data_IF_009030879218
#
_entry.id   IF_009030879218
#
_cell.length_a   1.000
_cell.length_b   1.000
_cell.length_c   1.000
_cell.angle_alpha   90.00
_cell.angle_beta   90.00
_cell.angle_gamma   90.00
#
_symmetry.space_group_name_H-M   'P 1'
#
loop_
_entity.id
_entity.type
_entity.pdbx_description
1 polymer ?
#
# COMPACT_ATOMS: atom_id res chain seq x y z
N UNK A 1 -82.93 -6.07 -14.18
CA UNK A 1 -82.25 -7.13 -14.30
C UNK A 1 -80.53 -5.76 -13.41
N UNK A 2 -79.99 -6.16 -12.04
CA UNK A 2 -79.24 -5.71 -11.44
C UNK A 2 -78.22 -5.43 -12.09
N UNK A 3 -77.01 -4.72 -12.68
CA UNK A 3 -75.65 -4.81 -13.13
C UNK A 3 -74.94 -4.20 -11.83
N UNK A 4 -74.00 -4.46 -11.17
CA UNK A 4 -73.32 -3.93 -10.24
C UNK A 4 -72.01 -3.73 -10.83
N UNK A 5 -71.32 -2.55 -11.01
CA UNK A 5 -70.24 -2.49 -11.27
C UNK A 5 -69.21 -2.99 -9.87
N UNK A 6 -68.48 -3.67 -10.51
CA UNK A 6 -66.85 -3.85 -9.54
C UNK A 6 -65.78 -2.94 -10.03
N UNK A 7 -65.19 -2.33 -9.32
CA UNK A 7 -63.74 -1.23 -9.63
C UNK A 7 -62.77 -2.10 -9.01
N UNK A 8 -62.13 -2.29 -9.96
CA UNK A 8 -61.00 -3.10 -9.81
C UNK A 8 -59.51 -2.01 -9.78
N UNK A 9 -59.37 -1.77 -8.44
CA UNK A 9 -57.86 -0.97 -8.19
C UNK A 9 -56.73 -2.24 -8.27
N UNK A 10 -55.76 -1.35 -9.19
CA UNK A 10 -54.61 -2.11 -9.23
C UNK A 10 -53.40 -1.35 -8.61
N UNK A 11 -52.91 -2.07 -7.57
CA UNK A 11 -51.85 -1.76 -6.77
C UNK A 11 -50.77 -1.59 -7.54
N UNK A 12 -49.87 -0.44 -8.29
CA UNK A 12 -48.45 -0.80 -8.39
C UNK A 12 -47.74 -0.63 -7.48
N UNK A 13 -46.46 -2.29 -7.17
CA UNK A 13 -46.07 -2.06 -6.60
C UNK A 13 -44.42 -1.55 -7.32
N UNK A 14 -43.90 -0.76 -7.06
CA UNK A 14 -42.48 0.01 -7.29
C UNK A 14 -41.38 -0.91 -6.10
N UNK A 15 -41.16 -2.45 -6.90
CA UNK A 15 -39.63 -2.94 -6.87
C UNK A 15 -38.80 -1.15 -6.80
N UNK A 16 -38.08 -0.40 -6.06
CA UNK A 16 -36.91 0.07 -6.18
C UNK A 16 -35.88 -1.14 -6.56
N UNK A 17 -35.49 -1.66 -7.49
CA UNK A 17 -34.41 -1.93 -8.08
C UNK A 17 -32.86 -0.97 -7.76
N UNK A 18 -32.50 -1.23 -6.85
CA UNK A 18 -31.28 -0.32 -6.87
C UNK A 18 -30.59 -0.71 -8.38
N UNK A 19 -30.39 -0.47 -9.15
CA UNK A 19 -29.36 -0.08 -10.19
C UNK A 19 -28.28 0.17 -9.34
N UNK A 20 -27.22 -0.66 -9.32
CA UNK A 20 -25.67 -0.93 -9.33
C UNK A 20 -25.27 -0.43 -10.61
N UNK A 21 -24.98 0.99 -10.80
CA UNK A 21 -24.44 1.91 -11.44
C UNK A 21 -23.19 0.61 -12.21
N UNK A 22 -23.10 0.51 -12.98
CA UNK A 22 -21.12 0.13 -13.22
C UNK A 22 -20.41 1.28 -13.03
N UNK A 23 -19.82 0.58 -12.44
CA UNK A 23 -18.05 1.50 -12.63
C UNK A 23 -18.00 2.20 -13.48
N UNK A 24 -17.94 3.78 -13.61
CA UNK A 24 -17.49 4.37 -14.93
C UNK A 24 -15.43 4.11 -15.24
N UNK A 25 -15.21 3.20 -16.10
CA UNK A 25 -13.71 3.67 -16.19
C UNK A 25 -13.50 4.75 -17.55
N UNK A 26 -12.14 5.55 -16.74
CA UNK A 26 -11.45 6.69 -17.56
C UNK A 26 -10.49 6.15 -18.24
N UNK A 27 -10.33 6.69 -18.84
CA UNK A 27 -9.09 6.81 -20.18
C UNK A 27 -7.79 7.42 -19.57
N UNK A 28 -6.65 7.00 -19.31
CA UNK A 28 -5.32 7.20 -18.87
C UNK A 28 -4.62 6.86 -20.13
N UNK A 29 -3.43 8.21 -20.15
CA UNK A 29 -2.59 8.40 -21.38
C UNK A 29 -1.28 8.05 -20.68
N UNK A 30 -0.52 7.27 -21.07
CA UNK A 30 1.17 7.12 -20.43
C UNK A 30 1.45 8.77 -20.91
N UNK A 31 2.66 9.08 -20.73
CA UNK A 31 3.08 10.86 -20.79
C UNK A 31 4.43 10.61 -20.49
N UNK A 32 4.82 10.08 -19.67
CA UNK A 32 6.51 9.52 -19.00
C UNK A 32 6.23 7.86 -18.40
N UNK A 33 7.39 7.97 -18.44
CA UNK A 33 7.81 6.75 -17.26
C UNK A 33 9.54 6.46 -17.00
N UNK A 34 9.70 6.71 -15.59
CA UNK A 34 11.07 6.75 -14.97
C UNK A 34 11.29 5.19 -14.32
N UNK A 35 12.46 4.93 -14.64
CA UNK A 35 13.29 3.33 -14.06
C UNK A 35 14.04 3.52 -12.55
N UNK A 36 13.82 3.28 -12.07
CA UNK A 36 14.90 2.51 -10.95
C UNK A 36 15.34 1.09 -11.11
N UNK A 37 16.85 0.68 -11.47
CA UNK A 37 17.08 -0.48 -11.06
C UNK A 37 16.77 -1.40 -10.01
N UNK A 38 16.21 -2.44 -10.38
CA UNK A 38 16.20 -3.48 -9.09
C UNK A 38 17.10 -3.63 -7.73
N UNK A 39 17.78 -3.52 -8.42
CA UNK A 39 19.61 -3.88 -7.81
C UNK A 39 20.02 -2.52 -7.08
N UNK A 40 19.32 -1.55 -6.45
CA UNK A 40 19.68 0.21 -6.31
C UNK A 40 19.79 -0.22 -4.89
N UNK A 41 21.12 -0.16 -4.48
CA UNK A 41 21.60 -0.19 -2.81
C UNK A 41 21.98 0.91 -2.64
N UNK A 42 21.26 1.51 -0.85
CA UNK A 42 22.05 2.84 -0.56
C UNK A 42 23.01 1.89 1.00
N UNK A 43 23.56 2.73 0.90
CA UNK A 43 25.12 2.72 2.26
C UNK A 43 23.96 3.05 3.23
N UNK A 44 24.21 2.51 4.34
CA UNK A 44 23.83 1.97 5.82
C UNK A 44 24.51 3.68 6.51
N UNK A 45 23.75 4.50 7.25
CA UNK A 45 24.67 5.33 8.01
C UNK A 45 25.67 5.19 8.33
N UNK A 46 27.13 6.01 8.32
CA UNK A 46 28.27 5.54 8.62
C UNK A 46 28.53 5.35 10.48
N UNK A 47 27.37 5.91 11.35
CA UNK A 47 27.05 5.59 12.58
C UNK A 47 26.02 4.62 12.84
N UNK A 48 25.42 3.87 11.78
CA UNK A 48 24.57 2.60 11.82
C UNK A 48 25.34 1.13 12.70
N UNK A 49 24.89 0.58 13.18
CA UNK A 49 25.71 -0.36 14.12
C UNK A 49 26.36 -1.53 12.70
N UNK A 50 27.49 -2.43 13.24
CA UNK A 50 27.44 -3.26 12.48
C UNK A 50 26.39 -4.07 11.29
N UNK A 51 25.85 -4.59 12.26
CA UNK A 51 24.57 -5.28 12.28
C UNK A 51 23.18 -4.81 11.25
N UNK A 52 23.31 -3.48 10.32
CA UNK A 52 22.66 -3.08 9.45
C UNK A 52 23.43 -2.47 8.28
N UNK A 53 24.65 -2.87 7.96
CA UNK A 53 25.50 -2.64 7.14
C UNK A 53 25.25 -3.47 5.73
N UNK A 54 24.57 -4.40 6.11
CA UNK A 54 23.98 -5.55 5.17
C UNK A 54 22.82 -6.08 5.42
N UNK A 55 21.55 -6.43 4.72
CA UNK A 55 20.25 -6.81 4.58
C UNK A 55 20.08 -7.90 4.46
N UNK A 56 18.70 -8.89 5.20
CA UNK A 56 18.30 -9.52 4.23
C UNK A 56 18.87 -11.35 4.71
N UNK A 57 19.48 -11.30 6.15
CA UNK A 57 20.22 -12.17 6.63
C UNK A 57 19.13 -13.45 6.88
N UNK A 58 18.06 -13.04 7.49
CA UNK A 58 17.10 -14.06 8.06
C UNK A 58 15.64 -14.53 7.04
N UNK A 59 16.22 -14.41 5.92
CA UNK A 59 15.27 -15.07 4.40
C UNK A 59 14.91 -15.99 4.18
N UNK A 60 15.86 -17.12 4.91
CA UNK A 60 15.98 -18.54 4.76
C UNK A 60 14.29 -19.05 5.08
N UNK A 61 14.17 -19.68 4.51
CA UNK A 61 12.29 -20.93 4.67
C UNK A 61 12.89 -20.96 6.56
N UNK A 62 13.89 -21.75 6.42
CA UNK A 62 13.90 -22.33 7.98
C UNK A 62 14.28 -21.13 9.02
N UNK A 63 14.42 -19.78 8.46
CA UNK A 63 14.29 -18.87 9.89
C UNK A 63 16.07 -18.54 10.21
N UNK A 64 16.96 -19.54 9.79
CA UNK A 64 18.45 -19.56 9.92
C UNK A 64 18.96 -18.12 9.41
N UNK A 65 19.93 -17.58 10.66
CA UNK A 65 21.01 -16.55 9.90
C UNK A 65 21.93 -16.98 8.63
N UNK A 66 21.93 -16.28 7.56
CA UNK A 66 22.78 -16.63 6.76
C UNK A 66 23.99 -14.73 6.54
N UNK A 67 25.46 -15.14 6.73
CA UNK A 67 26.07 -14.13 6.40
C UNK A 67 26.72 -14.01 5.34
N UNK A 68 27.09 -15.16 4.55
CA UNK A 68 27.51 -15.30 3.63
C UNK A 68 26.49 -14.48 2.09
N UNK A 69 27.08 -13.27 1.59
CA UNK A 69 26.63 -12.23 0.63
C UNK A 69 26.48 -12.77 -0.23
N UNK A 70 25.10 -12.93 -1.22
CA UNK A 70 25.08 -13.34 -2.40
C UNK A 70 24.55 -14.45 -2.88
N UNK A 71 24.05 -15.82 -1.31
CA UNK A 71 23.88 -16.89 -1.46
C UNK A 71 22.82 -17.35 -1.56
N UNK A 72 21.91 -16.80 -0.67
CA UNK A 72 20.07 -17.50 -0.63
C UNK A 72 19.65 -16.52 -2.25
N UNK A 73 19.08 -17.67 -3.09
CA UNK A 73 17.75 -16.86 -4.15
C UNK A 73 17.18 -16.37 -3.32
N UNK A 74 16.67 -14.88 -4.18
CA UNK A 74 15.30 -14.09 -4.59
C UNK A 74 14.53 -15.07 -5.01
N UNK A 75 13.26 -15.30 -4.84
CA UNK A 75 12.02 -15.75 -5.09
C UNK A 75 10.63 -15.20 -5.29
N UNK A 76 9.76 -15.09 -6.39
CA UNK A 76 8.53 -14.84 -6.52
C UNK A 76 7.64 -16.46 -6.27
N UNK A 77 7.55 -16.83 -5.52
CA UNK A 77 6.57 -17.83 -5.28
C UNK A 77 7.55 -18.96 -5.86
N UNK A 78 7.35 -20.15 -6.90
CA UNK A 78 8.60 -21.04 -7.31
C UNK A 78 9.01 -20.45 -8.37
N UNK A 79 9.45 -19.09 -8.73
CA UNK A 79 10.17 -18.78 -9.84
C UNK A 79 11.27 -18.02 -8.73
N UNK A 80 12.57 -17.97 -9.07
CA UNK A 80 13.97 -17.77 -8.93
C UNK A 80 14.02 -16.59 -9.43
N UNK A 81 14.68 -15.38 -9.12
CA UNK A 81 15.44 -13.57 -9.82
C UNK A 81 16.01 -14.01 -9.83
N UNK A 82 16.59 -12.67 -10.79
CA UNK A 82 18.51 -12.97 -10.66
C UNK A 82 19.39 -12.01 -9.62
N UNK A 83 18.94 -11.43 -8.49
CA UNK A 83 19.26 -11.54 -7.43
C UNK A 83 19.27 -12.42 -6.20
N UNK A 84 20.41 -12.19 -5.29
CA UNK A 84 20.71 -12.93 -4.10
C UNK A 84 21.14 -11.97 -2.78
N UNK A 85 20.18 -12.65 -1.74
CA UNK A 85 20.56 -12.45 -0.42
C UNK A 85 21.61 -12.90 0.17
N UNK A 86 21.97 -12.25 1.10
CA UNK A 86 21.73 -10.83 1.91
C UNK A 86 22.60 -9.77 1.07
N UNK A 87 21.88 -8.82 0.95
CA UNK A 87 23.02 -7.75 -0.17
C UNK A 87 23.73 -7.03 1.21
N UNK A 88 24.83 -6.29 0.16
CA UNK A 88 25.81 -5.33 1.55
C UNK A 88 24.99 -3.51 0.59
N UNK A 89 24.59 -3.49 2.34
CA UNK A 89 23.72 -2.20 2.28
C UNK A 89 22.47 -2.42 2.85
N UNK A 90 21.61 -1.13 2.15
CA UNK A 90 20.27 -1.36 2.43
C UNK A 90 19.39 -1.17 0.91
N UNK A 91 18.66 -2.48 0.19
CA UNK A 91 17.79 -2.06 -0.94
C UNK A 91 17.04 -0.80 -0.80
N UNK A 92 16.91 -0.04 -1.63
CA UNK A 92 16.17 1.12 -1.88
C UNK A 92 14.73 0.54 -2.85
N UNK A 93 13.98 0.24 -2.08
CA UNK A 93 13.00 -1.19 -2.35
C UNK A 93 11.44 -0.80 -1.12
N UNK A 94 10.87 -1.05 -1.15
CA UNK A 94 9.48 -1.18 -0.56
C UNK A 94 9.01 0.17 -0.53
N UNK A 95 8.78 0.78 -1.95
CA UNK A 95 8.08 2.20 -2.23
C UNK A 95 6.45 2.26 -1.85
N UNK A 96 6.12 2.40 -0.69
CA UNK A 96 4.41 2.38 -0.33
C UNK A 96 3.93 3.30 0.13
N UNK A 97 3.32 4.35 -0.28
CA UNK A 97 2.83 5.12 -0.38
C UNK A 97 4.11 6.74 -1.18
N UNK A 98 3.48 7.30 -2.19
CA UNK A 98 4.14 8.88 -2.44
C UNK A 98 3.50 10.23 -2.48
N UNK A 99 4.46 10.89 -2.11
CA UNK A 99 3.79 12.15 -2.24
C UNK A 99 4.42 13.20 -3.21
N UNK A 100 3.57 14.37 -3.61
CA UNK A 100 4.10 15.18 -5.05
C UNK A 100 4.80 16.27 -4.16
N UNK A 101 5.52 16.88 -4.43
CA UNK A 101 5.84 18.57 -3.50
C UNK A 101 5.95 19.71 -4.41
N UNK A 102 5.91 20.79 -4.39
CA UNK A 102 5.49 21.92 -4.85
C UNK A 102 6.66 21.83 -6.03
N UNK A 103 8.28 21.79 -5.56
CA UNK A 103 9.26 21.87 -6.08
C UNK A 103 9.40 20.74 -7.10
N UNK A 104 8.70 20.06 -7.48
CA UNK A 104 8.80 18.80 -8.34
C UNK A 104 9.21 17.89 -7.99
N UNK A 105 9.78 17.27 -6.45
CA UNK A 105 10.26 15.95 -5.80
C UNK A 105 9.11 15.57 -5.15
N UNK A 106 9.66 14.07 -4.99
CA UNK A 106 8.86 13.46 -4.51
C UNK A 106 9.15 12.72 -3.36
N UNK A 107 8.73 12.69 -2.46
CA UNK A 107 8.98 11.86 -0.99
C UNK A 107 7.71 10.35 -1.34
N UNK A 108 8.62 9.40 -0.91
CA UNK A 108 7.78 7.77 -0.44
C UNK A 108 9.14 7.62 0.50
N UNK A 109 8.47 6.05 0.52
CA UNK A 109 9.41 5.48 1.68
C UNK A 109 9.72 4.02 1.19
N UNK A 110 10.35 3.17 2.35
CA UNK A 110 10.95 1.90 2.33
C UNK A 110 10.03 0.78 3.46
N UNK A 111 8.57 0.08 3.18
CA UNK A 111 8.53 -0.68 3.79
C UNK A 111 9.13 -1.85 4.74
N UNK A 112 8.26 -2.95 5.65
CA UNK A 112 9.40 -3.79 6.53
C UNK A 112 10.46 -4.09 5.54
N UNK A 113 10.13 -4.43 4.10
CA UNK A 113 11.53 -4.48 3.51
C UNK A 113 11.30 -6.09 2.96
N UNK A 114 11.55 -6.77 3.28
CA UNK A 114 11.19 -8.88 3.24
C UNK A 114 10.33 -9.18 3.29
N UNK A 115 9.34 -8.65 3.88
CA UNK A 115 7.61 -8.97 4.02
C UNK A 115 6.91 -9.80 5.14
N UNK A 116 7.92 -9.34 6.69
CA UNK A 116 7.66 -10.08 7.82
C UNK A 116 8.47 -9.42 8.92
N UNK A 117 7.80 -9.17 9.98
CA UNK A 117 8.16 -8.92 11.03
C UNK A 117 9.85 -9.47 11.70
N UNK A 118 9.86 -11.15 11.09
CA UNK A 118 10.69 -12.04 11.72
C UNK A 118 11.89 -12.45 10.48
N UNK A 119 12.14 -11.50 9.08
CA UNK A 119 12.93 -11.75 8.48
C UNK A 119 13.45 -9.91 8.06
N UNK A 120 12.67 -8.99 8.38
CA UNK A 120 13.27 -7.82 8.79
C UNK A 120 14.12 -6.98 9.61
N UNK A 121 14.19 -8.16 10.66
CA UNK A 121 15.30 -6.87 11.74
C UNK A 121 16.30 -6.45 11.36
N UNK A 122 17.20 -6.88 9.82
CA UNK A 122 17.90 -5.65 9.60
C UNK A 122 18.32 -5.48 8.07
N UNK A 123 16.69 -4.95 8.04
CA UNK A 123 16.22 -3.97 7.16
C UNK A 123 16.50 -2.74 7.89
N UNK A 124 16.86 -1.58 7.78
CA UNK A 124 16.67 -0.28 8.07
C UNK A 124 15.09 0.54 7.23
N UNK A 125 14.36 1.04 8.23
CA UNK A 125 13.39 1.96 7.56
C UNK A 125 13.81 3.15 7.14
N UNK A 126 13.35 4.11 5.92
CA UNK A 126 13.80 5.06 5.62
C UNK A 126 12.75 5.99 4.51
N UNK A 127 12.95 6.88 4.48
CA UNK A 127 12.24 8.13 3.59
C UNK A 127 13.21 8.47 2.15
N UNK A 128 12.69 8.62 1.25
CA UNK A 128 13.29 8.74 -0.41
C UNK A 128 12.89 9.79 -0.76
N UNK A 129 13.69 11.10 -0.98
CA UNK A 129 13.17 11.98 -1.67
C UNK A 129 13.99 11.91 -3.14
N UNK A 130 12.84 11.48 -4.00
CA UNK A 130 12.82 11.52 -5.82
C UNK A 130 12.81 12.22 -6.39
N UNK A 131 13.21 12.47 -7.53
CA UNK A 131 13.43 13.76 -8.84
C UNK A 131 13.17 12.88 -9.55
N UNK A 132 12.40 12.68 -10.77
CA UNK A 132 11.91 11.95 -12.25
C UNK A 132 12.48 13.10 -12.99
N UNK A 133 13.35 12.01 -13.35
CA UNK A 133 13.63 12.83 -15.48
C UNK A 133 13.39 11.99 -16.38
N UNK A 134 11.49 12.36 -16.76
CA UNK A 134 10.44 11.49 -17.64
C UNK A 134 11.28 11.67 -19.01
N UNK A 135 12.01 12.76 -19.82
CA UNK A 135 12.86 12.24 -20.73
C UNK A 135 13.62 11.67 -21.20
N UNK A 136 14.24 11.32 -20.19
CA UNK A 136 15.65 10.10 -19.97
C UNK A 136 15.14 8.91 -19.90
N UNK A 137 14.17 8.82 -19.09
CA UNK A 137 13.04 7.81 -18.15
C UNK A 137 14.01 7.50 -17.10
N UNK A 138 14.98 8.01 -16.14
CA UNK A 138 15.54 7.94 -15.20
C UNK A 138 15.10 8.50 -13.82
N UNK A 139 15.35 7.55 -12.72
CA UNK A 139 14.91 7.98 -11.33
C UNK A 139 16.47 8.53 -10.63
N UNK A 140 16.13 9.89 -9.92
CA UNK A 140 17.19 10.44 -9.21
C UNK A 140 16.72 10.30 -7.97
N UNK A 141 17.77 9.70 -7.16
CA UNK A 141 17.56 9.80 -5.46
C UNK A 141 18.23 10.90 -4.59
N UNK A 142 17.61 12.17 -4.61
CA UNK A 142 17.99 13.35 -3.94
C UNK A 142 18.80 13.22 -2.41
N UNK A 143 17.72 12.39 -1.86
CA UNK A 143 17.97 12.09 -0.43
C UNK A 143 17.53 10.94 0.00
N UNK A 144 18.03 10.03 1.01
CA UNK A 144 17.62 9.26 1.55
C UNK A 144 17.78 9.59 3.08
N UNK A 145 16.66 9.67 3.88
CA UNK A 145 16.58 9.63 5.36
C UNK A 145 16.04 8.41 6.31
N UNK A 146 16.94 7.81 6.94
CA UNK A 146 16.65 6.89 8.13
C UNK A 146 15.93 7.45 9.17
N UNK A 147 14.99 5.98 9.50
CA UNK A 147 14.04 6.33 10.38
C UNK A 147 14.55 5.80 11.85
N UNK A 148 14.67 6.76 12.84
CA UNK A 148 14.86 6.55 13.72
C UNK A 148 14.35 6.88 15.51
N UNK A 149 14.66 6.02 16.48
CA UNK A 149 13.82 6.76 17.68
C UNK A 149 14.80 6.73 19.15
N UNK A 150 15.76 7.82 18.82
CA UNK A 150 17.02 8.30 20.03
C UNK A 150 16.43 8.64 21.51
N UNK A 151 15.46 9.14 20.93
CA UNK A 151 14.44 10.03 22.26
C UNK A 151 13.35 8.83 23.12
N UNK A 152 13.48 7.46 22.31
CA UNK A 152 12.79 6.41 23.23
C UNK A 152 11.22 6.94 23.06
N UNK A 153 10.89 7.04 22.30
CA UNK A 153 9.12 7.70 21.99
C UNK A 153 8.39 5.96 21.83
N UNK A 154 9.14 5.18 21.40
CA UNK A 154 8.27 3.61 20.96
C UNK A 154 7.91 3.30 22.30
N UNK A 155 6.73 3.03 22.32
CA UNK A 155 6.24 2.33 23.88
C UNK A 155 6.42 0.96 23.99
N UNK A 156 7.30 0.29 23.78
CA UNK A 156 7.92 -0.63 23.36
C UNK A 156 9.39 -1.51 22.88
N UNK A 157 9.83 -1.82 23.35
CA UNK A 157 11.23 -2.43 22.57
C UNK A 157 11.42 -2.78 21.16
N UNK A 158 12.49 -1.73 20.85
CA UNK A 158 12.80 -2.10 19.29
C UNK A 158 13.85 -2.46 19.16
N UNK A 159 14.36 -3.44 18.06
CA UNK A 159 15.04 -4.02 17.47
C UNK A 159 16.70 -3.28 17.90
N UNK A 160 17.04 -2.22 17.63
CA UNK A 160 18.09 -1.34 18.01
C UNK A 160 17.92 -0.81 19.37
N UNK A 161 17.68 -1.37 20.68
CA UNK A 161 16.76 -1.14 21.97
C UNK A 161 18.22 -0.26 22.56
N UNK A 162 19.46 -0.93 22.41
CA UNK A 162 20.82 -1.08 22.86
C UNK A 162 21.89 0.52 22.21
N UNK A 163 21.46 0.43 21.01
CA UNK A 163 22.33 1.52 20.62
C UNK A 163 22.25 2.93 20.36
N UNK A 164 22.62 3.88 20.57
CA UNK A 164 22.58 5.20 21.15
C UNK A 164 21.73 5.98 19.73
N UNK A 165 22.01 5.56 18.22
CA UNK A 165 20.64 6.18 17.29
C UNK A 165 19.54 5.50 17.39
N UNK A 166 19.38 4.62 17.65
CA UNK A 166 17.75 3.76 17.82
C UNK A 166 17.53 3.43 16.24
N UNK A 167 18.12 3.37 15.55
CA UNK A 167 17.80 3.35 13.82
C UNK A 167 16.51 1.76 14.09
N UNK A 168 15.29 2.66 13.37
CA UNK A 168 14.50 1.36 13.19
C UNK A 168 14.36 0.37 12.76
N UNK A 169 13.98 0.00 12.30
CA UNK A 169 13.79 -1.68 11.09
C UNK A 169 12.23 -2.18 10.80
N UNK A 170 12.49 -3.06 9.51
CA UNK A 170 11.43 -3.38 9.13
C UNK A 170 10.72 -4.93 10.30
N UNK A 171 11.45 -5.00 11.18
CA UNK A 171 10.79 -5.66 12.66
C UNK A 171 10.58 -4.98 13.53
N UNK A 172 10.59 -3.65 13.50
CA UNK A 172 9.84 -2.64 14.60
C UNK A 172 8.70 -2.02 13.96
N UNK A 173 8.28 -1.52 13.13
CA UNK A 173 7.28 -1.13 12.11
C UNK A 173 7.28 -1.45 10.77
N UNK A 174 6.11 -1.88 10.44
CA UNK A 174 5.59 -2.14 8.70
C UNK A 174 5.22 -0.45 8.43
N UNK A 175 5.83 0.33 7.72
CA UNK A 175 5.51 1.65 7.43
C UNK A 175 5.27 1.83 6.30
N UNK A 176 3.54 1.94 5.72
CA UNK A 176 3.04 1.81 3.75
C UNK A 176 2.67 3.17 3.50
N UNK A 177 2.76 4.20 4.11
CA UNK A 177 2.21 5.34 3.66
C UNK A 177 2.32 6.56 4.26
N UNK A 178 3.45 7.91 3.68
CA UNK A 178 3.30 9.07 3.77
C UNK A 178 2.76 10.15 3.55
N UNK A 179 2.64 11.16 4.45
CA UNK A 179 2.42 12.30 4.59
C UNK A 179 3.36 13.25 4.65
N UNK A 180 3.86 14.11 4.19
CA UNK A 180 5.15 14.93 4.34
C UNK A 180 4.33 16.28 4.71
N UNK A 181 4.46 16.98 6.01
CA UNK A 181 4.36 18.25 6.84
C UNK A 181 5.59 19.07 7.01
N UNK A 182 5.05 20.43 7.18
CA UNK A 182 6.04 21.80 7.67
C UNK A 182 7.24 21.03 8.37
N UNK A 183 6.39 20.17 9.46
CA UNK A 183 7.94 19.69 10.77
C UNK A 183 8.00 17.95 10.66
N UNK A 184 8.31 17.66 9.77
CA UNK A 184 8.19 16.06 9.64
C UNK A 184 7.27 15.19 8.69
N UNK A 185 6.86 14.20 9.38
CA UNK A 185 6.34 13.03 8.38
C UNK A 185 5.28 12.44 9.07
N UNK A 186 4.16 12.60 8.85
CA UNK A 186 3.05 11.18 9.24
C UNK A 186 3.30 10.21 8.48
N UNK A 187 2.91 9.23 9.41
CA UNK A 187 3.72 7.69 8.42
C UNK A 187 2.07 6.66 9.04
N UNK A 188 1.64 5.79 8.28
CA UNK A 188 1.09 4.64 8.63
C UNK A 188 1.53 3.22 9.00
N UNK A 189 1.29 2.40 9.66
CA UNK A 189 2.06 1.63 9.80
C UNK A 189 1.36 0.79 10.61
N UNK A 190 1.59 -0.71 9.87
CA UNK A 190 0.86 -2.01 9.60
C UNK A 190 0.57 -3.09 10.99
N UNK A 191 1.70 -2.84 11.56
CA UNK A 191 1.97 -4.01 12.93
C UNK A 191 1.17 -3.72 14.01
N UNK A 192 0.78 -2.77 14.04
CA UNK A 192 0.05 -2.10 15.49
C UNK A 192 -1.29 -2.65 15.04
N UNK A 193 -2.17 -1.65 14.13
CA UNK A 193 -1.71 -0.40 13.04
C UNK A 193 -1.36 0.72 14.68
N UNK A 194 -0.29 1.59 13.88
CA UNK A 194 -0.16 2.72 14.22
C UNK A 194 0.41 3.72 13.26
N UNK A 195 -0.18 5.25 14.15
CA UNK A 195 -0.30 6.30 13.33
C UNK A 195 1.46 6.90 13.86
N UNK A 196 2.49 7.16 12.95
CA UNK A 196 3.64 7.09 13.64
C UNK A 196 3.75 9.17 13.03
N UNK A 197 4.46 9.62 13.70
CA UNK A 197 5.10 11.33 13.76
C UNK A 197 6.33 10.83 13.53
N UNK A 198 7.01 11.93 12.75
CA UNK A 198 8.49 11.67 13.01
C UNK A 198 8.55 13.54 12.52
N UNK A 199 9.98 13.72 12.48
CA UNK A 199 10.43 15.44 12.73
C UNK A 199 10.99 14.96 11.37
N UNK A 200 11.54 16.69 10.85
CA UNK A 200 12.54 16.36 9.75
C UNK A 200 13.81 16.07 8.89
N UNK A 201 14.31 15.34 10.47
CA UNK A 201 15.26 14.43 10.70
C UNK A 201 15.11 12.92 10.25
N UNK A 202 13.96 12.61 10.56
CA UNK A 202 13.58 11.11 10.78
C UNK A 202 14.05 10.31 11.84
N UNK A 203 13.64 11.39 13.16
CA UNK A 203 13.46 10.94 14.41
C UNK A 203 11.88 10.52 14.58
N UNK A 204 11.19 9.47 15.54
CA UNK A 204 10.36 9.39 15.96
C UNK A 204 9.88 9.99 17.07
N UNK A 205 8.45 10.97 17.03
CA UNK A 205 8.17 12.01 18.06
C UNK A 205 6.94 11.31 18.49
N UNK A 206 6.05 10.78 17.89
CA UNK A 206 4.97 10.06 18.56
C UNK A 206 4.48 8.75 18.03
N UNK A 207 3.59 7.99 18.42
CA UNK A 207 2.99 6.82 18.10
C UNK A 207 1.61 7.04 18.70
N UNK A 208 0.78 6.50 17.60
CA UNK A 208 -0.83 6.48 18.31
C UNK A 208 -1.44 5.52 18.12
N UNK A 209 -1.52 4.59 19.13
CA UNK A 209 -2.36 3.13 18.90
C UNK A 209 -3.41 3.56 17.82
N UNK A 210 -4.34 2.54 17.10
CA UNK A 210 -5.38 2.72 16.32
C UNK A 210 -6.77 2.42 17.48
N UNK A 211 -7.81 3.39 17.45
CA UNK A 211 -9.16 3.01 17.75
C UNK A 211 -10.18 3.06 16.93
N UNK A 212 -10.99 2.19 16.80
CA UNK A 212 -12.50 1.78 15.92
C UNK A 212 -13.77 1.65 16.52
N UNK A 213 -14.32 2.67 16.59
CA UNK A 213 -15.64 2.46 17.52
C UNK A 213 -16.01 2.47 19.00
N UNK A 214 -14.66 2.50 19.51
CA UNK A 214 -13.93 2.89 20.96
C UNK A 214 -13.16 1.53 21.31
N UNK A 215 -12.81 0.63 20.33
CA UNK A 215 -12.10 -0.64 20.38
C UNK A 215 -10.65 -0.50 19.97
N UNK A 216 -9.85 -0.28 20.06
CA UNK A 216 -8.44 -1.27 19.66
C UNK A 216 -8.30 -1.93 18.42
N UNK A 217 -7.98 -1.76 17.40
CA UNK A 217 -7.47 -2.08 16.12
C UNK A 217 -6.00 -3.23 16.52
N UNK A 218 -6.48 -4.42 16.32
CA UNK A 218 -5.16 -5.11 16.74
C UNK A 218 -4.92 -6.34 16.06
N UNK A 219 -3.69 -5.98 15.01
CA UNK A 219 -3.05 -7.15 14.27
C UNK A 219 -2.12 -8.28 15.18
N UNK A 220 -1.87 -9.39 14.59
CA UNK A 220 -0.84 -10.43 15.39
C UNK A 220 0.37 -9.97 15.84
N UNK A 221 1.02 -8.98 15.11
CA UNK A 221 2.27 -8.70 14.88
C UNK A 221 2.33 -7.70 15.99
N UNK A 222 1.17 -6.82 16.21
CA UNK A 222 0.96 -5.87 17.71
C UNK A 222 1.98 -6.24 18.28
N UNK A 223 3.13 -5.43 18.90
CA UNK A 223 4.05 -5.75 19.92
C UNK A 223 3.22 -5.97 21.51
N UNK A 224 1.94 -5.53 21.64
CA UNK A 224 1.30 -5.94 23.48
C UNK A 224 0.85 -7.16 22.83
N UNK A 225 0.37 -7.80 22.05
CA UNK A 225 0.10 -9.32 22.10
C UNK A 225 1.88 -10.12 22.33
N UNK A 226 1.00 -10.74 23.72
CA UNK A 226 1.39 -12.03 24.08
C UNK A 226 1.16 -13.30 23.70
N UNK A 227 1.79 -14.09 23.86
CA UNK A 227 1.50 -15.70 24.12
C UNK A 227 1.37 -15.69 25.21
N UNK A 228 0.31 -16.66 25.81
CA UNK A 228 -0.22 -16.82 27.09
C UNK A 228 1.12 -18.44 27.03
N UNK A 229 1.68 -17.90 28.81
CA UNK A 229 2.73 -18.81 29.36
C UNK A 229 2.26 -20.12 28.91
N UNK A 230 1.00 -20.97 28.81
CA UNK A 230 0.72 -22.07 29.34
C UNK A 230 -0.77 -22.56 27.83
N UNK A 231 -0.40 -23.24 27.27
CA UNK A 231 -1.27 -23.66 26.03
C UNK A 231 -2.71 -23.55 26.31
N UNK A 232 -3.09 -23.96 27.50
CA UNK A 232 -4.77 -24.36 27.95
C UNK A 232 -5.26 -22.95 28.27
N UNK A 233 -4.31 -21.59 28.53
CA UNK A 233 -4.85 -20.52 28.28
C UNK A 233 -5.53 -19.75 27.26
N UNK A 234 -6.41 -19.23 27.29
CA UNK A 234 -6.91 -17.91 26.06
C UNK A 234 -5.67 -17.26 25.00
N UNK A 235 -5.78 -17.56 23.96
CA UNK A 235 -5.28 -17.13 23.59
C UNK A 235 -5.36 -14.97 23.83
N UNK A 236 -4.51 -14.14 23.57
CA UNK A 236 -4.86 -12.92 23.40
C UNK A 236 -6.08 -12.66 21.95
N UNK A 237 -6.55 -11.76 21.89
CA UNK A 237 -7.53 -11.69 20.87
C UNK A 237 -7.08 -10.14 20.10
N UNK A 238 -7.54 -10.67 18.64
CA UNK A 238 -6.83 -9.65 17.73
C UNK A 238 -8.13 -9.72 16.86
N UNK A 239 -8.09 -8.37 15.80
CA UNK A 239 -9.42 -8.47 15.68
C UNK A 239 -8.77 -8.00 13.73
N UNK A 240 -7.61 -7.88 13.19
CA UNK A 240 -7.39 -7.83 11.88
C UNK A 240 -6.44 -8.57 11.49
N UNK A 241 -6.24 -9.10 10.80
CA UNK A 241 -5.06 -10.07 9.91
C UNK A 241 -3.91 -9.71 10.09
N UNK A 242 -2.61 -10.79 10.05
CA UNK A 242 -1.48 -9.98 9.51
C UNK A 242 -1.10 -9.04 7.86
N UNK A 243 -0.76 -8.33 8.04
CA UNK A 243 -0.51 -7.71 6.54
C UNK A 243 -2.36 -6.98 6.31
N UNK A 244 -2.54 -6.03 6.58
CA UNK A 244 -3.77 -5.90 7.12
C UNK A 244 -3.90 -4.57 7.89
N UNK A 245 -3.05 -3.79 8.11
CA UNK A 245 -2.97 -2.25 9.19
C UNK A 245 -3.13 -1.34 8.28
N UNK A 246 -2.39 -0.20 8.60
CA UNK A 246 -2.58 0.90 7.47
C UNK A 246 -1.52 1.18 6.06
N UNK A 247 -1.97 0.71 4.73
CA UNK A 247 -1.81 0.74 3.55
C UNK A 247 -1.95 1.76 2.97
N UNK A 248 -2.76 2.07 3.44
CA UNK A 248 -2.81 3.70 2.95
C UNK A 248 -3.05 5.25 4.50
N UNK A 249 -2.58 6.10 3.96
CA UNK A 249 -2.87 7.42 4.94
C UNK A 249 -3.46 8.80 4.19
N UNK A 250 -3.79 9.51 4.16
CA UNK A 250 -4.20 10.37 3.30
C UNK A 250 -4.38 11.63 4.42
N UNK A 251 -4.02 12.59 4.12
CA UNK A 251 -4.14 14.24 4.60
C UNK A 251 -5.13 15.28 4.11
N UNK A 252 -6.25 15.55 4.81
CA UNK A 252 -7.06 16.96 4.77
C UNK A 252 -6.21 17.89 3.58
N UNK A 253 -6.99 18.54 2.88
CA UNK A 253 -6.17 19.66 2.58
C UNK A 253 -5.67 21.33 3.29
N UNK A 254 -6.10 21.02 4.16
CA UNK A 254 -5.81 21.99 5.31
C UNK A 254 -4.96 21.35 6.36
N UNK A 255 -4.37 20.38 5.98
CA UNK A 255 -4.08 19.59 7.44
C UNK A 255 -4.71 19.08 8.57
N UNK A 256 -5.58 19.13 8.57
CA UNK A 256 -6.28 19.41 9.82
C UNK A 256 -6.79 17.60 10.66
N UNK A 257 -6.67 17.18 9.38
CA UNK A 257 -7.15 15.39 9.39
C UNK A 257 -6.02 15.03 8.66
N UNK A 258 -5.92 13.26 9.34
CA UNK A 258 -5.59 12.27 8.60
C UNK A 258 -6.84 11.23 8.56
N UNK A 259 -6.05 10.47 7.25
CA UNK A 259 -7.55 9.29 7.28
C UNK A 259 -6.79 8.14 7.00
N UNK A 260 -5.97 7.33 7.36
CA UNK A 260 -6.09 6.12 7.52
C UNK A 260 -7.00 4.52 7.03
N UNK A 261 -6.27 4.36 6.13
CA UNK A 261 -6.86 3.38 5.02
C UNK A 261 -6.61 2.10 5.66
N UNK A 262 -7.29 0.95 5.72
CA UNK A 262 -6.55 -0.13 6.01
C UNK A 262 -6.69 -1.26 5.10
N UNK A 263 -5.54 -1.79 5.09
CA UNK A 263 -5.47 -3.23 4.04
C UNK A 263 -6.60 -4.48 4.05
N UNK A 264 -6.39 -4.46 5.56
CA UNK A 264 -7.81 -5.89 5.80
C UNK A 264 -9.08 -5.79 6.36
N UNK A 265 -9.78 -6.18 6.29
CA UNK A 265 -11.47 -6.06 6.69
C UNK A 265 -10.90 -6.45 8.38
N UNK A 266 -12.24 -5.88 9.38
CA UNK A 266 -11.71 -6.16 10.51
C UNK A 266 -12.86 -7.24 10.55
N UNK A 267 -12.09 -7.98 11.41
CA UNK A 267 -12.87 -9.46 11.88
C UNK A 267 -14.17 -9.44 13.38
N UNK A 268 -15.20 -9.50 12.60
CA UNK A 268 -15.90 -9.64 13.92
C UNK A 268 -16.16 -10.71 15.18
N UNK A 269 -16.75 -10.58 16.04
CA UNK A 269 -17.01 -11.27 17.35
C UNK A 269 -16.82 -13.04 16.56
N UNK A 270 -17.68 -13.03 16.02
CA UNK A 270 -17.98 -14.51 14.95
C UNK A 270 -16.90 -15.26 14.22
N UNK A 271 -15.81 -13.82 14.16
CA UNK A 271 -14.94 -15.10 12.93
C UNK A 271 -14.73 -13.74 11.56
N UNK A 272 -16.31 -13.69 11.25
CA UNK A 272 -16.93 -13.33 9.99
C UNK A 272 -15.62 -11.54 9.99
N UNK A 273 -15.00 -11.49 8.94
CA UNK A 273 -15.07 -10.40 8.16
C UNK A 273 -16.00 -9.48 7.87
N UNK A 274 -15.94 -8.10 8.01
CA UNK A 274 -16.43 -6.96 7.47
C UNK A 274 -16.89 -6.83 6.12
N UNK A 275 -18.21 -6.88 5.96
CA UNK A 275 -18.55 -6.55 4.56
C UNK A 275 -20.38 -5.17 4.42
N UNK A 276 -20.22 -5.16 3.66
CA UNK A 276 -21.68 -4.17 3.22
C UNK A 276 -21.83 -4.64 1.51
N UNK A 277 -23.36 -4.71 1.18
CA UNK A 277 -23.70 -5.18 -0.01
C UNK A 277 -23.21 -6.26 -0.14
N UNK A 278 -23.17 -6.99 -0.07
CA UNK A 278 -22.12 -8.46 -0.14
C UNK A 278 -20.90 -8.64 -0.53
N UNK A 279 -20.65 -7.45 -0.28
CA UNK A 279 -18.49 -7.01 -0.80
C UNK A 279 -17.54 -7.07 0.57
N UNK A 280 -16.57 -7.53 0.52
CA UNK A 280 -15.55 -7.28 1.80
C UNK A 280 -15.44 -5.85 1.92
N UNK A 281 -15.08 -5.14 3.46
CA UNK A 281 -15.18 -4.17 3.32
C UNK A 281 -14.00 -3.80 4.18
N UNK A 282 -13.16 -2.44 3.98
CA UNK A 282 -12.25 -2.12 4.94
C UNK A 282 -12.33 -0.61 5.30
N UNK A 283 -11.97 -0.14 6.04
CA UNK A 283 -12.03 0.94 6.53
C UNK A 283 -10.89 2.43 6.58
N UNK A 284 -11.95 3.31 6.50
CA UNK A 284 -11.28 4.67 6.35
C UNK A 284 -11.43 4.89 8.14
N UNK A 285 -10.49 5.56 8.51
CA UNK A 285 -10.68 6.05 9.98
C UNK A 285 -9.79 7.37 10.20
N UNK A 286 -10.89 8.51 10.87
CA UNK A 286 -10.57 9.81 10.89
C UNK A 286 -9.15 9.93 12.39
N UNK A 287 -8.42 11.11 11.86
CA UNK A 287 -7.85 11.20 13.33
C UNK A 287 -7.70 13.05 13.27
N UNK A 288 -7.60 13.49 13.92
CA UNK A 288 -7.55 14.88 14.50
C UNK A 288 -6.23 15.09 14.68
N UNK A 289 -5.43 16.20 14.11
CA UNK A 289 -4.42 16.49 14.07
C UNK A 289 -3.49 17.48 15.26
N UNK A 290 -4.68 18.14 15.49
CA UNK A 290 -4.61 19.27 16.56
C UNK A 290 -4.55 18.59 18.33
N UNK A 291 -5.52 17.63 17.90
CA UNK A 291 -5.65 16.96 19.42
C UNK A 291 -5.57 15.94 19.43
N UNK A 292 -4.13 15.23 18.78
CA UNK A 292 -4.03 14.11 18.35
C UNK A 292 -4.45 13.15 18.66
N UNK A 293 -5.76 12.75 18.02
CA UNK A 293 -6.44 12.02 18.54
C UNK A 293 -7.81 11.23 17.61
N UNK A 294 -7.98 10.00 17.56
CA UNK A 294 -8.97 9.56 16.36
C UNK A 294 -10.36 10.07 17.46
N UNK A 295 -11.20 10.68 15.76
CA UNK A 295 -12.16 11.13 16.14
C UNK A 295 -13.52 10.27 16.44
N UNK A 296 -13.21 9.17 16.12
CA UNK A 296 -14.51 8.32 16.45
C UNK A 296 -14.94 8.00 14.64
N UNK A 297 -15.10 8.69 14.15
CA UNK A 297 -15.66 8.86 12.37
C UNK A 297 -14.74 7.95 11.66
N UNK A 298 -15.38 7.02 10.70
CA UNK A 298 -15.09 5.72 9.81
C UNK A 298 -16.14 6.29 8.82
N UNK A 299 -15.19 5.55 7.64
CA UNK A 299 -16.10 5.24 6.82
C UNK A 299 -15.45 3.65 6.00
N UNK A 300 -16.70 3.23 5.28
CA UNK A 300 -16.47 1.48 4.81
C UNK A 300 -16.31 1.87 2.87
N UNK A 301 -14.65 0.69 2.76
CA UNK A 301 -14.08 1.16 2.00
C UNK A 301 -14.78 -0.35 1.04
N UNK A 302 -15.50 -0.40 0.37
CA UNK A 302 -16.12 -1.92 -0.25
C UNK A 302 -15.38 -2.27 -1.62
N UNK A 303 -14.28 -3.42 -1.61
CA UNK A 303 -13.86 -4.30 -2.54
C UNK A 303 -14.74 -3.90 -3.87
N UNK A 304 -14.09 -3.40 -4.80
CA UNK A 304 -14.66 -4.30 -6.50
C UNK A 304 -14.67 -5.87 -6.55
N UNK A 305 -15.35 -6.76 -7.49
CA UNK A 305 -15.35 -8.02 -7.53
C UNK A 305 -13.68 -8.30 -7.86
N UNK A 306 -13.08 -9.03 -7.15
CA UNK A 306 -12.11 -9.28 -7.43
C UNK A 306 -10.88 -8.50 -6.92
N UNK A 307 -11.25 -7.52 -6.02
CA UNK A 307 -10.63 -6.35 -5.47
C UNK A 307 -10.31 -7.38 -4.14
N UNK A 308 -9.22 -7.46 -3.41
CA UNK A 308 -7.94 -8.07 -2.38
C UNK A 308 -7.85 -7.03 -1.55
N UNK A 309 -7.03 -5.94 -2.31
CA UNK A 309 -6.49 -5.01 -1.14
C UNK A 309 -6.14 -3.71 -2.21
N UNK A 310 -5.37 -2.53 -1.19
CA UNK A 310 -5.49 -1.28 -1.53
C UNK A 310 -3.84 -1.52 -2.06
N UNK A 311 -3.48 0.02 -1.93
CA UNK A 311 -1.97 0.23 -2.39
C UNK A 311 -1.76 1.81 -1.96
N UNK A 312 -1.85 2.68 -2.31
CA UNK A 312 -2.10 4.03 -1.85
C UNK A 312 -3.20 4.65 -1.51
N UNK A 313 -3.49 5.62 -0.82
CA UNK A 313 -4.44 6.96 -0.86
C UNK A 313 -4.19 8.11 -0.45
N UNK A 314 -4.72 9.01 -1.28
CA UNK A 314 -4.32 10.27 -1.24
C UNK A 314 -5.81 11.14 -1.95
N UNK A 315 -6.03 12.50 -0.84
CA UNK A 315 -7.03 13.32 -1.21
C UNK A 315 -6.74 14.50 -2.38
N UNK A 316 -7.45 14.27 -3.03
CA UNK A 316 -7.82 15.09 -4.02
C UNK A 316 -8.16 16.65 -3.86
N UNK A 317 -9.23 16.85 -2.39
CA UNK A 317 -9.78 18.03 -2.09
C UNK A 317 -10.59 17.78 -1.23
N UNK A 318 -11.66 18.12 -0.59
CA UNK A 318 -12.07 18.03 0.51
C UNK A 318 -13.16 17.07 1.04
N UNK A 319 -13.46 16.11 -0.22
CA UNK A 319 -14.28 15.29 -0.15
C UNK A 319 -13.84 13.99 -1.38
N UNK A 320 -12.71 14.45 -1.90
CA UNK A 320 -12.84 12.98 -3.27
C UNK A 320 -11.12 12.54 -2.69
N UNK A 321 -10.66 11.74 -3.53
CA UNK A 321 -9.35 11.01 -3.15
C UNK A 321 -9.08 10.28 -4.29
N UNK A 322 -7.72 9.61 -4.10
CA UNK A 322 -7.32 8.33 -4.97
C UNK A 322 -7.38 7.50 -4.00
N UNK A 323 -7.77 6.04 -4.65
CA UNK A 323 -7.60 5.29 -4.07
C UNK A 323 -6.62 3.95 -5.25
N UNK A 324 -5.46 3.49 -4.90
CA UNK A 324 -5.58 2.13 -5.61
C UNK A 324 -5.75 0.85 -5.08
N UNK A 325 -6.34 0.23 -6.10
CA UNK A 325 -6.97 -0.84 -5.58
C UNK A 325 -6.76 -2.37 -6.28
N UNK A 326 -6.19 -3.40 -6.00
CA UNK A 326 -5.52 -4.78 -6.67
C UNK A 326 -6.20 -6.22 -6.30
N UNK A 327 -6.21 -6.97 -7.31
CA UNK A 327 -6.08 -8.26 -6.73
C UNK A 327 -4.44 -8.83 -6.64
N UNK A 328 -4.35 -10.00 -5.79
CA UNK A 328 -2.85 -10.56 -5.69
C UNK A 328 -2.61 -10.88 -6.79
N UNK A 329 -2.50 -10.84 -7.90
CA UNK A 329 -2.13 -11.75 -8.89
C UNK A 329 -1.20 -11.02 -9.56
N UNK A 330 -0.33 -11.43 -10.31
CA UNK A 330 0.99 -10.35 -11.30
C UNK A 330 0.90 -11.41 -12.76
N UNK A 331 1.48 -10.65 -13.27
CA UNK A 331 2.11 -11.05 -14.75
C UNK A 331 0.41 -11.16 -15.67
N UNK A 332 1.30 -11.22 -16.94
CA UNK A 332 0.28 -10.99 -18.19
C UNK A 332 -0.08 -13.25 -18.49
N UNK A 333 -1.29 -12.49 -19.05
CA UNK A 333 -2.27 -13.63 -19.19
C UNK A 333 -1.80 -15.00 -20.19
N UNK A 334 -0.96 -14.13 -21.14
CA UNK A 334 -0.58 -14.78 -22.46
C UNK A 334 0.58 -15.95 -21.59
N UNK A 335 1.76 -15.56 -20.29
CA UNK A 335 2.83 -16.19 -19.75
C UNK A 335 1.49 -17.26 -17.99
N UNK A 336 0.44 -17.27 -18.49
CA UNK A 336 -0.02 -18.25 -17.55
C UNK A 336 0.36 -19.28 -17.40
N UNK A 337 0.26 -20.04 -16.24
CA UNK A 337 0.84 -21.77 -15.89
C UNK A 337 -0.43 -22.57 -16.95
N UNK A 338 -0.35 -23.47 -17.32
CA UNK A 338 -1.17 -24.10 -17.59
C UNK A 338 -2.09 -25.06 -17.29
N UNK A 339 -1.68 -24.78 -15.38
CA UNK A 339 -2.19 -25.59 -14.46
C UNK A 339 -1.84 -25.06 -13.03
N UNK A 340 -2.47 -23.47 -13.00
CA UNK A 340 -2.41 -22.72 -11.56
C UNK A 340 -2.38 -23.68 -10.24
N UNK A 341 -2.27 -24.75 -9.83
CA UNK A 341 -2.23 -25.75 -8.42
C UNK A 341 -0.76 -25.98 -9.21
N UNK A 342 -0.17 -26.11 -10.29
CA UNK A 342 1.35 -26.89 -9.95
C UNK A 342 1.95 -25.49 -11.01
N UNK A 343 2.11 -24.47 -10.53
CA UNK A 343 2.99 -23.66 -10.87
C UNK A 343 4.23 -23.96 -11.56
N UNK A 344 5.06 -23.75 -12.04
CA UNK A 344 6.62 -23.68 -12.98
C UNK A 344 7.05 -22.61 -12.90
N UNK A 345 8.39 -22.52 -12.84
CA UNK A 345 9.32 -21.70 -12.68
C UNK A 345 9.34 -20.93 -13.89
N UNK A 346 8.82 -21.05 -14.64
CA UNK A 346 8.78 -20.36 -16.01
C UNK A 346 7.24 -19.88 -16.66
N UNK A 347 6.21 -19.73 -15.72
CA UNK A 347 4.73 -18.93 -15.98
C UNK A 347 4.33 -18.32 -14.47
N UNK A 348 3.45 -17.83 -15.06
CA UNK A 348 2.24 -16.71 -13.47
C UNK A 348 1.55 -17.96 -13.33
N UNK A 349 1.48 -18.00 -11.84
CA UNK A 349 0.62 -18.92 -11.54
C UNK A 349 -1.20 -18.31 -11.09
N UNK A 350 -1.02 -16.54 -11.31
CA UNK A 350 -2.13 -16.12 -10.85
C UNK A 350 -1.59 -15.03 -11.78
N UNK A 351 -2.08 -14.50 -13.10
CA UNK A 351 -2.26 -13.65 -14.04
C UNK A 351 -2.57 -12.28 -13.29
N UNK A 352 -2.27 -10.95 -13.31
CA UNK A 352 -3.58 -9.68 -12.69
C UNK A 352 -4.61 -10.04 -13.86
N UNK A 353 -5.86 -9.33 -13.04
CA UNK A 353 -6.95 -9.58 -13.52
C UNK A 353 -7.61 -7.93 -13.18
N UNK A 354 -7.06 -7.71 -11.93
CA UNK A 354 -7.56 -5.97 -10.85
C UNK A 354 -6.74 -5.27 -10.83
N UNK A 355 -6.25 -4.19 -11.86
CA UNK A 355 -5.40 -3.60 -11.03
C UNK A 355 -5.58 -1.71 -11.42
N UNK A 356 -6.11 -1.15 -10.11
CA UNK A 356 -6.77 0.21 -10.82
C UNK A 356 -6.63 1.63 -9.71
N UNK A 357 -6.82 2.63 -9.83
CA UNK A 357 -6.82 3.61 -9.14
C UNK A 357 -8.44 4.27 -9.34
N UNK A 358 -8.90 4.20 -8.42
CA UNK A 358 -10.37 4.40 -7.84
C UNK A 358 -10.37 6.33 -7.57
N UNK A 359 -11.11 7.05 -8.17
CA UNK A 359 -11.71 8.00 -8.07
C UNK A 359 -13.27 8.03 -6.78
N UNK A 360 -12.68 8.29 -5.43
CA UNK A 360 -13.88 8.01 -4.49
C UNK A 360 -13.75 9.55 -3.76
N UNK A 361 -15.48 9.58 -3.47
CA UNK A 361 -16.02 10.42 -2.52
C UNK A 361 -16.62 9.67 -0.94
N UNK A 362 -15.97 10.82 -0.44
CA UNK A 362 -16.36 10.48 1.18
C UNK A 362 -16.29 11.89 2.11
N UNK A 363 -17.46 12.13 2.52
CA UNK A 363 -17.80 13.28 3.47
C UNK A 363 -18.43 13.32 4.51
N UNK A 364 -18.88 14.06 5.49
CA UNK A 364 -19.68 14.15 6.77
C UNK A 364 -21.04 13.54 6.25
N UNK A 365 -21.43 13.64 5.02
CA UNK A 365 -22.84 13.28 5.14
C UNK A 365 -23.38 11.63 4.68
N UNK A 366 -22.05 10.90 4.61
CA UNK A 366 -21.57 9.47 4.49
C UNK A 366 -20.81 9.00 5.56
N UNK A 367 -20.81 9.86 6.81
CA UNK A 367 -19.79 9.24 7.56
C UNK A 367 -20.75 7.86 8.66
N UNK A 368 -19.91 7.01 9.08
CA UNK A 368 -19.98 5.22 9.02
C UNK A 368 -20.69 4.09 8.18
N UNK A 369 -20.97 4.90 6.97
CA UNK A 369 -21.34 3.86 5.33
C UNK A 369 -20.34 4.21 4.41
N UNK A 370 -20.41 3.50 3.14
CA UNK A 370 -19.79 3.32 2.17
C UNK A 370 -19.32 4.47 1.56
N UNK A 371 -17.89 4.69 1.14
CA UNK A 371 -17.31 5.83 0.56
C UNK A 371 -18.06 5.58 -0.92
N UNK A 372 -18.06 6.82 -1.92
CA UNK A 372 -19.18 6.52 -3.38
C UNK A 372 -17.79 6.35 -4.24
N UNK A 373 -17.91 5.08 -4.90
CA UNK A 373 -16.87 5.15 -6.30
C UNK A 373 -17.24 5.46 -7.50
N UNK A 374 -16.77 6.77 -7.72
CA UNK A 374 -17.01 7.63 -9.04
C UNK A 374 -16.98 7.05 -9.94
N UNK A 375 -15.53 6.82 -10.35
CA UNK A 375 -15.11 6.06 -11.20
C UNK A 375 -13.38 5.23 -11.19
N UNK A 376 -12.91 4.94 -12.24
CA UNK A 376 -11.36 4.18 -11.75
C UNK A 376 -10.91 4.29 -13.70
N UNK A 377 -9.33 4.27 -13.06
CA UNK A 377 -8.64 4.06 -14.36
C UNK A 377 -8.18 2.28 -13.95
N UNK A 378 -8.02 1.88 -15.36
CA UNK A 378 -7.37 0.50 -15.43
C UNK A 378 -6.12 0.66 -15.92
N UNK A 379 -5.15 -0.02 -14.70
CA UNK A 379 -3.60 -0.07 -15.01
C UNK A 379 -3.16 -0.95 -15.88
N UNK A 380 -4.14 -2.39 -16.25
CA UNK A 380 -3.23 -3.01 -17.19
C UNK A 380 -3.71 -2.97 -18.56
N UNK A 381 -4.72 -2.04 -19.21
CA UNK A 381 -4.55 -0.95 -20.53
C UNK A 381 -4.06 0.19 -19.76
N UNK A 382 -2.96 1.28 -20.23
CA UNK A 382 -2.65 2.32 -19.88
C UNK A 382 -2.59 2.66 -21.98
N UNK A 383 -3.18 3.66 -22.21
CA UNK A 383 -2.73 3.93 -23.67
C UNK A 383 -1.45 5.03 -23.91
N UNK A 384 -0.78 3.84 -24.79
CA UNK A 384 0.54 4.47 -24.76
C UNK A 384 0.84 5.24 -26.35
N UNK A 385 -0.24 6.03 -27.09
CA UNK A 385 0.29 6.12 -28.82
C UNK A 385 1.42 7.17 -29.01
N UNK A 386 2.34 7.22 -27.87
CA UNK A 386 3.61 8.35 -28.00
C UNK A 386 4.26 7.35 -27.93
N UNK A 387 4.31 6.58 -27.47
CA UNK A 387 5.59 5.25 -27.06
C UNK A 387 6.60 5.75 -26.34
N UNK A 388 5.88 6.42 -25.21
CA UNK A 388 6.58 6.85 -23.86
C UNK A 388 7.28 6.08 -23.03
N UNK A 389 6.21 4.48 -23.08
CA UNK A 389 7.24 3.21 -22.24
C UNK A 389 8.58 2.89 -22.34
N UNK A 390 9.60 2.97 -21.27
CA UNK A 390 10.77 2.25 -21.06
C UNK A 390 10.64 0.49 -21.22
N UNK A 391 9.60 -0.06 -20.46
CA UNK A 391 9.53 -0.93 -20.16
C UNK A 391 7.55 -1.76 -20.16
N UNK A 392 7.55 -2.86 -20.05
CA UNK A 392 6.33 -3.07 -19.69
C UNK A 392 5.76 -2.67 -21.20
N UNK A 393 4.11 -3.38 -21.17
CA UNK A 393 3.28 -2.78 -22.45
C UNK A 393 3.62 -3.89 -23.50
N UNK A 394 3.08 -3.50 -24.85
CA UNK A 394 2.73 -3.85 -26.23
C UNK A 394 2.91 -3.33 -27.24
N UNK A 395 2.12 -3.25 -28.31
CA UNK A 395 1.71 -2.21 -29.38
C UNK A 395 0.87 -1.27 -29.10
N UNK A 396 1.18 0.32 -28.57
CA UNK A 396 -0.11 1.56 -28.54
C UNK A 396 -0.46 1.20 -26.25
N UNK A 397 0.20 0.46 -26.27
CA UNK A 397 -0.42 0.59 -24.44
C UNK A 397 0.79 -0.08 -23.62
N UNK A 398 0.64 0.64 -22.74
CA UNK A 398 1.60 0.22 -21.66
C UNK A 398 0.62 -0.17 -20.51
N UNK A 399 1.39 -1.18 -19.07
CA UNK A 399 0.13 -2.21 -18.51
C UNK A 399 1.16 -2.11 -17.46
N UNK A 400 0.39 -2.49 -16.04
CA UNK A 400 1.22 -2.79 -15.17
C UNK A 400 0.28 -3.97 -13.83
N UNK A 401 1.42 -5.19 -14.47
CA UNK A 401 0.63 -6.46 -14.00
C UNK A 401 1.51 -6.70 -12.74
N UNK A 402 1.50 -5.64 -12.02
CA UNK A 402 2.29 -6.05 -10.81
C UNK A 402 1.56 -6.58 -9.36
N UNK A 403 2.20 -7.18 -8.42
CA UNK A 403 0.96 -7.15 -7.01
C UNK A 403 1.01 -6.08 -6.36
N UNK A 404 2.03 -5.27 -5.99
CA UNK A 404 2.72 -4.17 -5.40
C UNK A 404 2.72 -2.64 -6.14
N UNK A 405 1.43 -2.98 -6.86
CA UNK A 405 1.28 -1.25 -7.05
C UNK A 405 0.77 -0.04 -6.18
N UNK A 406 1.42 0.87 -5.18
CA UNK A 406 1.68 1.10 -4.39
C UNK A 406 1.89 2.48 -3.89
N UNK A 407 2.14 3.55 -5.28
CA UNK A 407 2.09 5.12 -5.18
C UNK A 407 0.92 5.54 -6.36
N UNK A 408 0.53 6.16 -5.56
CA UNK A 408 -0.74 7.29 -6.41
C UNK A 408 -0.61 8.86 -5.80
N UNK A 409 -0.39 9.64 -6.40
CA UNK A 409 -0.67 10.98 -6.16
C UNK A 409 -0.80 12.10 -7.43
N UNK A 410 -1.72 13.26 -7.06
CA UNK A 410 -1.98 14.20 -7.97
C UNK A 410 -1.03 15.42 -8.05
N UNK A 411 -0.52 14.87 -9.43
CA UNK A 411 1.00 15.74 -9.71
C UNK A 411 0.28 17.27 -10.49
N UNK A 412 -0.69 17.44 -11.24
CA UNK A 412 -1.34 18.68 -11.20
C UNK A 412 -2.85 18.60 -11.70
N UNK A 413 -3.28 19.59 -12.39
CA UNK A 413 -4.77 19.52 -13.10
C UNK A 413 -5.29 18.52 -13.33
N UNK A 414 -4.35 17.78 -14.42
CA UNK A 414 -4.54 16.54 -15.75
C UNK A 414 -3.87 15.47 -15.31
N UNK A 415 -2.43 15.44 -14.13
CA UNK A 415 -1.60 14.17 -13.80
C UNK A 415 -1.80 13.39 -12.49
N UNK A 416 -1.20 12.35 -12.85
CA UNK A 416 -1.14 11.60 -11.71
C UNK A 416 -0.07 10.93 -12.13
N UNK A 417 0.69 10.91 -10.53
CA UNK A 417 1.94 9.92 -10.95
C UNK A 417 1.24 8.39 -10.48
N UNK A 418 1.86 7.12 -10.83
CA UNK A 418 1.60 5.96 -10.44
C UNK A 418 2.68 4.99 -9.92
N UNK A 419 3.05 4.32 -9.50
CA UNK A 419 4.76 3.65 -8.87
C UNK A 419 4.20 2.11 -8.83
N UNK A 420 5.17 1.77 -9.15
CA UNK A 420 5.40 -0.25 -8.87
C UNK A 420 6.62 -0.34 -7.44
N UNK A 421 5.95 -0.73 -6.52
CA UNK A 421 7.10 -1.37 -5.48
C UNK A 421 7.62 -2.66 -6.20
N UNK A 422 8.97 -2.62 -6.31
CA UNK A 422 9.71 -3.75 -6.53
C UNK A 422 9.77 -5.16 -5.68
N UNK A 423 9.46 -4.82 -4.27
CA UNK A 423 9.42 -5.50 -2.82
C UNK A 423 10.69 -6.72 -3.11
N UNK A 424 11.49 -6.08 -3.17
CA UNK A 424 13.59 -6.76 -3.90
C UNK A 424 13.16 -7.75 -2.66
N UNK A 425 14.18 -8.85 -2.91
CA UNK A 425 14.30 -9.40 -4.18
C UNK A 425 12.71 -10.62 -4.66
N UNK A 426 11.38 -10.19 -4.42
CA UNK A 426 10.49 -11.50 -4.46
C UNK A 426 9.39 -11.15 -5.37
N UNK A 427 9.13 -10.17 -5.95
CA UNK A 427 8.60 -9.55 -7.00
C UNK A 427 9.18 -9.48 -8.46
N UNK A 428 8.49 -10.69 -9.44
CA UNK A 428 8.81 -10.76 -10.66
C UNK A 428 7.47 -10.61 -11.38
N UNK A 429 6.80 -9.88 -11.98
CA UNK A 429 5.86 -9.20 -12.56
C UNK A 429 6.15 -8.86 -13.95
N UNK A 430 6.97 -8.63 -14.35
CA UNK A 430 7.42 -8.39 -16.12
C UNK A 430 8.27 -9.23 -16.67
N UNK A 431 8.91 -10.10 -15.85
CA UNK A 431 9.78 -11.05 -16.27
C UNK A 431 9.32 -12.64 -15.01
N UNK A 432 9.61 -13.86 -15.70
CA UNK A 432 9.61 -14.60 -14.40
C UNK A 432 10.61 -15.33 -14.03
N UNK A 433 12.04 -14.80 -14.43
CA UNK A 433 13.08 -15.06 -13.57
C UNK A 433 14.23 -13.61 -13.40
N UNK A 434 13.56 -12.32 -13.66
CA UNK A 434 14.29 -11.41 -13.19
C UNK A 434 13.14 -10.72 -12.21
N UNK A 435 14.23 -9.95 -11.23
CA UNK A 435 13.57 -8.90 -10.29
C UNK A 435 12.73 -7.93 -11.05
N UNK A 436 11.54 -7.22 -10.73
CA UNK A 436 10.88 -5.84 -11.06
C UNK A 436 12.44 -5.37 -10.65
N UNK A 437 12.49 -4.14 -11.72
CA UNK A 437 12.24 -2.80 -11.51
C UNK A 437 11.11 -1.49 -10.83
N UNK A 438 11.66 -1.14 -10.23
CA UNK A 438 10.91 -0.04 -9.38
C UNK A 438 10.50 0.91 -10.84
N UNK A 439 9.09 1.57 -10.83
CA UNK A 439 8.54 1.83 -12.27
C UNK A 439 7.77 3.10 -11.82
N UNK A 440 8.26 4.01 -12.04
CA UNK A 440 6.98 5.28 -12.15
C UNK A 440 6.67 6.17 -13.14
N UNK A 441 5.24 6.10 -13.27
CA UNK A 441 4.58 6.31 -14.84
C UNK A 441 3.41 7.55 -14.44
N UNK A 442 4.28 8.55 -15.60
CA UNK A 442 3.43 10.20 -15.21
C UNK A 442 2.33 9.78 -16.31
N UNK A 443 0.54 9.75 -15.78
CA UNK A 443 -0.39 9.63 -16.53
C UNK A 443 -1.29 11.06 -16.56
N UNK A 444 -1.71 11.33 -17.96
CA UNK A 444 -2.87 11.72 -18.08
C UNK A 444 -4.11 11.42 -18.25
N UNK A 445 -4.91 12.15 -17.37
CA UNK A 445 -6.42 11.61 -16.64
C UNK A 445 -7.14 12.83 -16.26
N UNK A 446 -7.22 13.49 -17.23
CA UNK A 446 -7.80 14.99 -17.07
C UNK A 446 -9.42 15.14 -16.65
N UNK A 447 -9.86 14.06 -17.60
CA UNK A 447 -11.52 13.25 -17.59
C UNK A 447 -11.50 12.83 -15.99
N UNK A 448 -10.74 11.88 -15.75
CA UNK A 448 -11.09 11.15 -14.25
C UNK A 448 -11.01 12.27 -13.23
N UNK A 449 -9.83 13.03 -13.67
CA UNK A 449 -9.50 14.08 -12.40
C UNK A 449 -11.44 14.99 -11.70
N UNK A 450 -11.10 15.56 -13.41
CA UNK A 450 -12.78 16.68 -13.33
C UNK A 450 -14.18 15.61 -12.78
N UNK A 451 -14.25 14.25 -13.31
CA UNK A 451 -15.81 13.40 -12.67
C UNK A 451 -16.16 13.44 -11.67
N UNK A 452 -17.18 13.72 -11.72
CA UNK A 452 -18.38 13.66 -10.26
C UNK A 452 -19.03 12.81 -10.10
#
# INVERSE_FOLDING_TARGET
MIRILSASTALLIFLAASAQADEQQFKAKLVGQAILPANTIADAPADAPDFLKTSGKFTTPDRKRTDALGTVPGKDGARVTDLKLPFAGQPIQGFSGIKTMPDGTFWTLSDNGFGSKQNSSDVMLFLHQLKFNWDSGKVEVVKNLFLSDPNKKAPFPIVMEGADKRYLTGADFDIESVQPVADGFWIGEEFGPYLLKFDTSGQLTDVFATTLDGKPVMSPDNALLQLPGNPTQKMPAFNLKRSGGFEGLAMSKDGSKLYGLLEGPIYKGDGQMESVDGKTAIRVIEFDVASKSWTGRSWLYPFADKGVSIGDFNMLDATTALVIERDNGAGTKDKACADPKQPKPDCFEAPAELKRVYKIEFSDANVGKSVRKIGYIDLLRIEDPDHKRRQGGGEGFYDMPFVTIENVDRVDATHIIIGNDNNLPFSAGRAVDKADDNEFSLLEVGDFLNAK
#
